data_IF_132135012440
#
_entry.id   IF_132135012440
#
_cell.length_a   1.000
_cell.length_b   1.000
_cell.length_c   1.000
_cell.angle_alpha   90.00
_cell.angle_beta   90.00
_cell.angle_gamma   90.00
#
_symmetry.space_group_name_H-M   'P 1'
#
loop_
_entity.id
_entity.type
_entity.pdbx_description
1 polymer ?
#
# COMPACT_ATOMS: atom_id res chain seq x y z
N UNK A 1 15.28 2.36 15.32
CA UNK A 1 14.61 2.05 13.99
C UNK A 1 14.82 0.49 14.23
N UNK A 2 13.36 0.00 13.94
CA UNK A 2 13.76 -1.72 14.58
C UNK A 2 14.58 -1.94 15.37
N UNK A 3 14.85 -1.49 16.89
CA UNK A 3 15.71 -1.89 17.70
C UNK A 3 14.65 -2.80 18.71
N UNK A 4 13.17 -2.80 18.74
CA UNK A 4 12.55 -3.45 19.73
C UNK A 4 12.43 -4.89 18.95
N UNK A 5 12.86 -4.67 17.80
CA UNK A 5 13.12 -6.40 17.23
C UNK A 5 13.98 -7.51 17.76
N UNK A 6 15.13 -6.56 18.20
CA UNK A 6 15.89 -7.52 18.84
C UNK A 6 15.55 -7.79 20.42
N UNK A 7 14.98 -6.96 21.16
CA UNK A 7 13.97 -7.77 22.12
C UNK A 7 12.89 -9.03 22.19
N UNK A 8 12.48 -9.46 21.07
CA UNK A 8 11.85 -10.22 20.02
C UNK A 8 12.36 -11.48 20.45
N UNK A 9 11.24 -12.32 21.07
CA UNK A 9 11.78 -14.01 21.05
C UNK A 9 11.64 -14.26 19.15
N UNK A 10 11.87 -15.35 19.22
CA UNK A 10 11.87 -15.82 17.78
C UNK A 10 10.72 -15.91 17.42
N UNK A 11 9.61 -16.43 18.19
CA UNK A 11 8.47 -17.04 17.93
C UNK A 11 7.58 -15.37 17.72
N UNK A 12 7.90 -14.12 18.58
CA UNK A 12 6.89 -12.74 18.38
C UNK A 12 7.83 -12.73 16.95
N UNK A 13 8.88 -12.75 16.64
CA UNK A 13 9.48 -12.24 15.08
C UNK A 13 8.59 -13.18 14.10
N UNK A 14 8.62 -14.69 14.26
CA UNK A 14 7.85 -15.40 13.35
C UNK A 14 6.45 -14.15 12.99
N UNK A 15 5.85 -14.18 14.25
CA UNK A 15 3.98 -13.93 14.66
C UNK A 15 4.08 -12.43 14.05
N UNK A 16 4.99 -11.40 13.53
CA UNK A 16 5.12 -9.92 13.08
C UNK A 16 5.55 -10.25 11.28
N UNK A 17 6.36 -10.76 11.24
CA UNK A 17 6.44 -11.31 9.58
C UNK A 17 5.61 -11.79 9.05
N UNK A 18 4.59 -12.68 9.81
CA UNK A 18 3.21 -13.47 9.28
C UNK A 18 2.42 -12.35 8.88
N UNK A 19 2.35 -11.49 9.86
CA UNK A 19 1.33 -10.19 10.12
C UNK A 19 1.73 -9.00 8.75
N UNK A 20 3.10 -8.88 8.66
CA UNK A 20 3.43 -8.19 7.78
C UNK A 20 3.23 -8.75 6.07
N UNK A 21 3.58 -10.04 6.15
CA UNK A 21 3.63 -10.54 4.62
C UNK A 21 2.05 -11.05 4.21
N UNK A 22 1.30 -11.07 5.25
CA UNK A 22 -0.50 -10.78 5.03
C UNK A 22 -0.91 -9.35 4.52
N UNK A 23 -0.37 -8.25 4.90
CA UNK A 23 -0.78 -7.21 4.60
C UNK A 23 -0.32 -6.74 3.42
N UNK A 24 0.71 -7.14 2.72
CA UNK A 24 1.91 -7.25 1.67
C UNK A 24 0.83 -8.34 0.82
N UNK A 25 0.66 -9.27 0.80
CA UNK A 25 -0.64 -10.04 0.09
C UNK A 25 -1.73 -9.55 -0.07
N UNK A 26 -2.60 -8.74 0.86
CA UNK A 26 -3.59 -8.42 0.68
C UNK A 26 -3.63 -6.79 -0.35
N UNK A 27 -2.82 -6.30 -0.03
CA UNK A 27 -2.53 -5.29 -1.26
C UNK A 27 -1.93 -5.40 -2.42
N UNK A 28 -1.02 -6.72 -2.64
CA UNK A 28 -0.58 -7.04 -4.18
C UNK A 28 -2.04 -7.44 -4.44
N UNK A 29 -2.94 -8.60 -3.75
CA UNK A 29 -3.90 -9.26 -4.82
C UNK A 29 -4.97 -8.43 -4.81
N UNK A 30 -4.71 -6.77 -4.16
CA UNK A 30 -5.95 -5.63 -4.54
C UNK A 30 -6.36 -5.33 -6.06
N UNK A 31 -7.84 -5.12 -6.13
CA UNK A 31 -8.05 -4.78 -7.38
C UNK A 31 -9.12 -3.41 -7.90
N UNK A 32 -9.23 -2.98 -8.78
CA UNK A 32 -10.19 -1.72 -8.82
C UNK A 32 -9.47 0.17 -8.10
N UNK A 33 -10.07 0.52 -7.49
CA UNK A 33 -9.93 1.69 -6.82
C UNK A 33 -8.93 1.18 -5.63
N UNK A 34 -8.89 0.05 -5.19
CA UNK A 34 -7.85 -0.34 -4.08
C UNK A 34 -5.86 -0.63 -4.98
N UNK A 35 -6.04 -0.51 -6.24
CA UNK A 35 -4.66 -0.34 -6.54
C UNK A 35 -3.91 0.91 -6.34
N UNK A 36 -4.54 1.95 -5.48
CA UNK A 36 -4.21 3.22 -5.02
C UNK A 36 -3.11 3.33 -4.21
N UNK A 37 -1.90 3.96 -4.12
CA UNK A 37 -0.68 4.44 -4.02
C UNK A 37 -1.02 4.35 -1.92
N UNK A 38 -1.87 4.75 -1.55
CA UNK A 38 -2.26 4.98 -0.57
C UNK A 38 -3.24 3.67 0.57
N UNK A 39 -2.41 2.97 1.19
CA UNK A 39 -2.66 2.31 2.39
C UNK A 39 -2.97 2.23 3.43
N UNK A 40 -3.05 2.96 4.29
CA UNK A 40 -2.94 3.29 5.55
C UNK A 40 -2.46 1.75 6.70
N UNK A 41 -3.97 0.61 6.07
CA UNK A 41 -4.19 -0.67 7.16
C UNK A 41 -2.28 -0.88 6.70
N UNK A 42 -1.24 -0.88 5.66
CA UNK A 42 -0.63 -1.48 5.39
C UNK A 42 0.49 -0.81 5.90
N UNK A 43 0.63 0.33 6.43
CA UNK A 43 1.27 1.11 6.95
C UNK A 43 1.52 0.82 8.50
N UNK A 44 0.07 0.87 9.17
CA UNK A 44 -0.64 1.02 10.23
C UNK A 44 0.32 -0.47 10.76
N UNK A 45 0.72 -1.79 9.86
CA UNK A 45 1.55 -2.83 10.68
C UNK A 45 3.01 -2.84 11.21
N UNK A 46 3.66 -1.73 10.96
CA UNK A 46 5.06 -1.36 11.44
C UNK A 46 4.51 -0.68 12.86
N UNK A 47 5.66 -1.58 13.76
CA UNK A 47 5.69 -0.92 15.26
C UNK A 47 5.51 0.47 15.73
N UNK A 48 6.73 1.41 14.68
CA UNK A 48 6.37 2.46 14.53
C UNK A 48 5.49 3.55 14.85
N UNK A 49 4.97 3.93 15.85
CA UNK A 49 3.39 5.06 15.41
C UNK A 49 4.51 6.63 15.10
N UNK A 50 4.68 7.03 14.06
CA UNK A 50 4.80 8.11 13.79
C UNK A 50 3.41 8.56 13.10
N UNK A 51 3.52 10.54 13.52
CA UNK A 51 2.63 11.15 12.76
C UNK A 51 3.48 11.62 11.77
N UNK A 52 3.84 11.07 10.44
CA UNK A 52 4.55 11.84 9.45
C UNK A 52 4.12 13.32 9.24
N UNK A 53 5.09 14.30 9.11
CA UNK A 53 4.69 15.26 8.37
C UNK A 53 4.64 15.14 7.09
N UNK A 54 3.65 15.10 6.48
CA UNK A 54 3.10 14.56 5.03
C UNK A 54 2.92 16.29 4.57
N UNK A 55 3.78 16.09 3.32
CA UNK A 55 3.80 16.99 2.55
C UNK A 55 2.82 16.50 1.23
N UNK A 56 2.02 16.88 0.99
CA UNK A 56 1.01 16.53 -0.01
C UNK A 56 1.14 17.79 -1.35
N UNK A 57 1.02 16.48 -2.86
CA UNK A 57 1.52 17.69 -3.74
C UNK A 57 0.35 18.73 -4.22
N UNK A 58 0.17 19.61 -4.35
CA UNK A 58 -1.06 20.75 -4.93
C UNK A 58 -1.60 19.51 -6.36
N UNK A 59 -2.78 19.70 -6.26
CA UNK A 59 -3.84 18.85 -6.93
C UNK A 59 -2.93 18.42 -8.56
N UNK A 60 -2.48 19.34 -9.61
CA UNK A 60 -2.07 19.35 -10.65
C UNK A 60 -1.04 18.44 -10.95
N UNK A 61 -0.15 18.52 -10.13
CA UNK A 61 1.25 17.27 -9.83
C UNK A 61 0.48 16.09 -8.85
N UNK A 62 0.11 16.32 -7.67
CA UNK A 62 -0.76 14.72 -7.77
C UNK A 62 -0.94 13.89 -8.88
N UNK A 63 -2.26 14.41 -9.23
CA UNK A 63 -2.93 13.79 -10.61
C UNK A 63 -2.41 13.10 -11.76
N UNK A 64 -1.36 13.91 -12.12
CA UNK A 64 0.05 13.53 -12.44
C UNK A 64 0.46 12.22 -12.34
N UNK A 65 0.62 11.68 -11.15
CA UNK A 65 1.43 10.51 -10.57
C UNK A 65 0.35 9.73 -10.62
N UNK A 66 -1.19 9.58 -10.51
CA UNK A 66 -1.87 8.97 -10.64
C UNK A 66 -1.77 8.15 -11.78
N UNK A 67 -2.36 9.55 -12.76
CA UNK A 67 -2.33 8.87 -14.37
C UNK A 67 -1.40 8.12 -14.99
N UNK A 68 0.29 8.77 -14.36
CA UNK A 68 1.36 8.08 -14.90
C UNK A 68 1.31 6.42 -14.26
N UNK A 69 0.53 6.05 -13.24
CA UNK A 69 0.58 5.06 -12.41
C UNK A 69 -0.44 3.82 -13.34
N UNK A 70 -1.78 5.01 -13.49
CA UNK A 70 -2.73 4.13 -14.57
C UNK A 70 -2.36 3.77 -15.56
N UNK A 71 -0.92 4.16 -16.42
CA UNK A 71 -0.46 4.14 -17.90
C UNK A 71 0.29 2.58 -17.70
N UNK A 72 1.31 2.94 -16.42
CA UNK A 72 1.63 1.24 -16.01
C UNK A 72 1.34 0.27 -15.95
N UNK A 73 0.03 0.28 -15.47
CA UNK A 73 -0.90 -1.03 -15.29
C UNK A 73 -1.23 -1.56 -16.86
N UNK A 74 -1.67 -0.59 -17.77
CA UNK A 74 -2.10 -0.79 -19.50
C UNK A 74 -0.43 -1.80 -19.95
N UNK A 75 0.81 -1.88 -19.18
CA UNK A 75 2.22 -2.10 -19.70
C UNK A 75 2.00 -3.33 -19.00
N UNK A 76 2.05 -3.00 -17.84
CA UNK A 76 2.45 -4.41 -16.88
C UNK A 76 1.84 -5.40 -16.87
N UNK A 77 -0.39 -5.07 -17.54
CA UNK A 77 -1.17 -6.61 -17.37
C UNK A 77 -2.34 -5.65 -18.42
N UNK A 78 -1.62 -5.83 -19.54
CA UNK A 78 -2.54 -5.55 -21.07
C UNK A 78 -4.27 -6.33 -20.84
N UNK A 79 -4.11 -7.75 -20.59
CA UNK A 79 -4.82 -8.11 -20.67
C UNK A 79 -5.69 -7.77 -19.96
N UNK A 80 -5.42 -7.22 -18.37
CA UNK A 80 -6.35 -7.57 -17.39
C UNK A 80 -7.95 -6.56 -17.83
N UNK A 81 -9.06 -6.59 -17.67
CA UNK A 81 -10.74 -6.49 -17.76
C UNK A 81 -10.30 -4.87 -17.30
N UNK A 82 -10.94 -4.15 -18.21
CA UNK A 82 -11.20 -2.67 -17.95
C UNK A 82 -12.71 -2.90 -16.93
N UNK A 83 -12.25 -2.21 -15.75
CA UNK A 83 -14.28 -2.37 -15.00
C UNK A 83 -15.04 -1.06 -15.50
N UNK A 84 -15.67 -0.71 -15.26
CA UNK A 84 -16.41 0.76 -15.56
C UNK A 84 -17.90 1.29 -14.47
N UNK A 85 -17.06 0.33 -13.20
CA UNK A 85 -17.90 0.86 -11.99
C UNK A 85 -17.68 1.94 -11.45
N UNK A 86 -19.02 2.20 -10.80
CA UNK A 86 -18.75 3.99 -10.05
C UNK A 86 -18.38 4.21 -8.91
N UNK A 87 -17.49 4.95 -8.79
CA UNK A 87 -17.00 5.29 -7.42
C UNK A 87 -17.78 5.49 -6.62
N UNK A 88 -18.14 4.52 -5.34
CA UNK A 88 -19.27 4.79 -4.34
C UNK A 88 -18.58 5.83 -3.22
N UNK A 89 -18.93 6.25 -3.04
CA UNK A 89 -19.29 7.41 -1.98
C UNK A 89 -19.27 6.75 -0.91
#
# INVERSE_FOLDING_TARGET
MDEELYAMSKDQLIEEVKKLRMGIRAHRDSTGHALCWHHPQLWALLPEQMVPEIAVPEWPVFMRGCIHYRESLDEQNPEAPRINERFKQ
#
